data_IF_311668371324
#
_entry.id   IF_311668371324
#
_cell.length_a   1.000
_cell.length_b   1.000
_cell.length_c   1.000
_cell.angle_alpha   90.00
_cell.angle_beta   90.00
_cell.angle_gamma   90.00
#
_symmetry.space_group_name_H-M   'P 1'
#
loop_
_entity.id
_entity.type
_entity.pdbx_description
1 polymer ?
#
# COMPACT_ATOMS: atom_id res chain seq x y z
N UNK A 1 -8.16 -40.75 20.18
CA UNK A 1 -7.66 -39.66 19.97
C UNK A 1 -6.71 -39.94 18.71
N UNK A 2 -6.67 -39.36 17.48
CA UNK A 2 -5.44 -39.85 16.21
C UNK A 2 -4.17 -39.41 16.79
N UNK A 3 -3.10 -40.07 17.39
CA UNK A 3 -2.04 -39.80 17.22
C UNK A 3 -1.56 -38.18 16.34
N UNK A 4 -0.98 -37.23 16.74
CA UNK A 4 -0.11 -36.64 16.31
C UNK A 4 0.92 -36.73 14.96
N UNK A 5 1.08 -36.48 14.05
CA UNK A 5 1.74 -36.98 12.81
C UNK A 5 3.51 -36.11 13.24
N UNK A 6 4.36 -36.23 13.23
CA UNK A 6 5.79 -35.13 12.67
C UNK A 6 5.27 -34.42 11.88
N UNK A 7 5.66 -32.93 12.00
CA UNK A 7 5.99 -32.32 10.91
C UNK A 7 7.46 -32.68 10.18
N UNK A 8 8.30 -32.46 10.44
CA UNK A 8 9.65 -32.85 10.17
C UNK A 8 9.81 -34.28 9.19
N UNK A 9 8.62 -35.27 9.57
CA UNK A 9 8.91 -36.78 8.70
C UNK A 9 7.75 -36.41 7.21
N UNK A 10 6.34 -36.06 7.57
CA UNK A 10 5.27 -36.03 6.95
C UNK A 10 4.68 -34.24 6.91
N UNK A 11 4.82 -33.32 6.31
CA UNK A 11 4.22 -32.17 6.44
C UNK A 11 3.13 -31.95 6.13
N UNK A 12 2.96 -32.57 4.83
CA UNK A 12 1.66 -32.21 4.55
C UNK A 12 0.61 -33.11 5.33
N UNK A 13 0.70 -34.19 5.67
CA UNK A 13 0.04 -35.16 6.73
C UNK A 13 -0.14 -34.44 7.85
N UNK A 14 0.53 -34.10 8.38
CA UNK A 14 0.31 -33.26 9.37
C UNK A 14 -0.23 -31.33 9.29
N UNK A 15 -0.28 -30.70 8.15
CA UNK A 15 -0.78 -29.85 8.00
C UNK A 15 -2.64 -30.33 7.83
N UNK A 16 -2.84 -31.39 7.02
CA UNK A 16 -4.37 -32.19 7.25
C UNK A 16 -5.16 -32.26 8.24
N UNK A 17 -4.01 -33.02 9.26
CA UNK A 17 -4.38 -33.37 10.46
C UNK A 17 -4.62 -32.22 11.57
N UNK A 18 -3.71 -31.29 11.51
CA UNK A 18 -4.12 -29.87 12.13
C UNK A 18 -5.21 -29.30 11.56
N UNK A 19 -5.42 -29.43 10.19
CA UNK A 19 -6.91 -28.54 9.44
C UNK A 19 -8.05 -29.16 10.15
N UNK A 20 -7.89 -30.11 10.80
CA UNK A 20 -9.00 -31.10 11.02
C UNK A 20 -9.09 -30.93 12.61
N UNK A 21 -8.12 -31.33 13.63
CA UNK A 21 -8.22 -31.84 15.02
C UNK A 21 -7.97 -30.49 16.05
N UNK A 22 -7.49 -29.28 15.05
CA UNK A 22 -6.79 -28.26 15.86
C UNK A 22 -6.77 -26.85 15.07
N UNK A 23 -8.46 -26.60 14.08
CA UNK A 23 -8.69 -25.80 13.39
C UNK A 23 -8.16 -24.42 13.95
N UNK A 24 -8.48 -23.79 15.40
CA UNK A 24 -7.91 -22.47 15.64
C UNK A 24 -6.54 -21.99 15.46
N UNK A 25 -5.67 -23.49 15.90
CA UNK A 25 -4.03 -22.99 15.91
C UNK A 25 -3.56 -23.16 14.46
N UNK A 26 -4.24 -24.02 13.72
CA UNK A 26 -3.86 -23.89 12.30
C UNK A 26 -4.28 -22.80 11.18
N UNK A 27 -5.79 -22.48 11.27
CA UNK A 27 -6.35 -21.23 10.34
C UNK A 27 -5.61 -19.60 11.22
N UNK A 28 -5.78 -19.61 12.49
CA UNK A 28 -4.96 -18.10 12.63
C UNK A 28 -3.76 -17.98 12.02
N UNK A 29 -2.64 -19.37 12.35
CA UNK A 29 -1.59 -19.11 11.25
C UNK A 29 -1.48 -18.84 10.25
N UNK A 30 -2.20 -19.32 9.55
CA UNK A 30 -2.21 -19.37 7.68
C UNK A 30 -3.38 -18.10 7.86
N UNK A 31 -3.61 -17.06 8.17
CA UNK A 31 -4.89 -16.41 8.08
C UNK A 31 -3.76 -14.98 8.59
N UNK A 32 -2.65 -15.16 9.81
CA UNK A 32 -2.17 -14.42 10.53
C UNK A 32 -0.92 -13.92 9.62
N UNK A 33 -0.36 -15.09 8.50
CA UNK A 33 1.15 -15.09 7.72
C UNK A 33 0.09 -14.42 6.84
N UNK A 34 -1.20 -14.45 5.74
CA UNK A 34 -1.82 -14.38 5.02
C UNK A 34 -1.35 -12.70 4.78
N UNK A 35 -1.88 -11.96 5.46
CA UNK A 35 -1.48 -10.29 5.72
C UNK A 35 0.24 -9.80 5.40
N UNK A 36 1.26 -10.54 5.87
CA UNK A 36 2.52 -10.17 5.45
C UNK A 36 3.39 -10.69 3.99
N UNK A 37 2.02 -11.86 3.66
CA UNK A 37 2.78 -12.57 2.59
C UNK A 37 1.85 -11.33 1.37
N UNK A 38 0.92 -11.47 1.70
CA UNK A 38 0.04 -10.28 0.71
C UNK A 38 1.08 -9.04 0.38
N UNK A 39 1.28 -8.25 1.07
CA UNK A 39 2.11 -6.74 0.78
C UNK A 39 3.08 -7.19 0.12
N UNK A 40 4.14 -8.03 -0.42
CA UNK A 40 4.88 -8.22 -1.75
C UNK A 40 4.11 -8.48 -2.85
N UNK A 41 2.72 -9.14 -2.25
CA UNK A 41 2.47 -10.33 -3.53
C UNK A 41 1.23 -9.15 -4.53
N UNK A 42 0.36 -8.37 -3.36
CA UNK A 42 -0.60 -7.47 -4.38
C UNK A 42 -0.31 -5.87 -4.77
N UNK A 43 0.88 -5.51 -4.66
CA UNK A 43 1.26 -4.52 -5.20
C UNK A 43 1.64 -4.34 -6.64
N UNK A 44 2.29 -5.06 -6.83
CA UNK A 44 2.82 -5.67 -8.25
C UNK A 44 1.51 -5.85 -9.27
N UNK A 45 0.49 -7.02 -8.42
CA UNK A 45 -0.67 -7.34 -9.55
C UNK A 45 -1.10 -6.18 -9.63
N UNK A 46 -1.69 -5.09 -8.33
CA UNK A 46 -2.73 -3.90 -8.44
C UNK A 46 -2.05 -3.22 -10.11
N UNK A 47 -0.51 -2.67 -10.05
CA UNK A 47 -0.10 -1.88 -11.25
C UNK A 47 -0.08 -2.76 -12.19
N UNK A 48 0.12 -3.86 -12.64
CA UNK A 48 -0.45 -4.50 -13.75
C UNK A 48 -1.81 -4.52 -14.61
N UNK A 49 -2.78 -4.18 -13.28
CA UNK A 49 -4.41 -4.02 -13.63
C UNK A 49 -4.68 -2.17 -13.67
N UNK A 50 -3.37 -1.66 -13.80
CA UNK A 50 -3.38 -0.36 -14.22
C UNK A 50 -4.13 0.66 -12.71
N UNK A 51 -3.63 0.08 -11.75
CA UNK A 51 -4.63 0.79 -10.44
C UNK A 51 -2.86 1.35 -10.14
N UNK A 52 -2.96 3.12 -10.13
CA UNK A 52 -1.91 3.78 -10.19
C UNK A 52 -2.10 4.49 -8.48
N UNK A 53 -1.06 4.17 -7.84
CA UNK A 53 -0.79 5.20 -6.58
C UNK A 53 -1.69 6.84 -6.57
N UNK A 54 -2.58 6.41 -5.56
CA UNK A 54 -2.94 7.93 -5.49
C UNK A 54 -1.87 9.39 -4.97
N UNK A 55 -1.90 10.37 -5.59
CA UNK A 55 -1.07 11.48 -5.60
C UNK A 55 -1.05 11.91 -4.04
N UNK A 56 0.07 12.01 -3.37
CA UNK A 56 0.39 12.29 -1.67
C UNK A 56 -0.85 14.08 -1.82
N UNK A 57 -1.65 13.78 -0.70
CA UNK A 57 -2.35 14.52 -0.11
C UNK A 57 -1.72 15.82 0.55
N UNK A 58 -1.87 17.34 -0.07
CA UNK A 58 -0.72 17.97 0.63
C UNK A 58 -1.45 18.63 2.16
N UNK A 59 -0.45 18.16 3.20
CA UNK A 59 -0.60 18.81 4.37
C UNK A 59 -0.46 20.11 4.97
N UNK A 60 0.66 21.11 3.65
CA UNK A 60 0.67 22.01 4.27
C UNK A 60 0.21 23.10 3.19
N UNK A 61 0.16 24.38 3.27
CA UNK A 61 0.03 25.28 1.90
C UNK A 61 1.54 25.42 1.16
N UNK A 62 1.19 24.55 0.04
CA UNK A 62 0.43 25.47 -1.19
C UNK A 62 -0.42 24.24 -1.25
N UNK A 63 -1.87 24.41 -1.58
CA UNK A 63 -2.43 22.86 -2.37
C UNK A 63 -2.63 23.12 -4.43
N UNK A 64 -2.09 22.30 -4.71
CA UNK A 64 -1.97 22.27 -6.01
C UNK A 64 -2.33 20.67 -6.29
N UNK A 65 -3.66 20.47 -6.81
CA UNK A 65 -4.37 19.28 -7.14
C UNK A 65 -3.74 19.06 -8.77
N UNK A 66 -3.37 18.09 -8.86
CA UNK A 66 -2.89 17.61 -10.73
C UNK A 66 -3.82 17.32 -10.66
N UNK A 67 -5.28 17.83 -10.28
CA UNK A 67 -6.68 17.11 -11.41
C UNK A 67 -6.55 17.42 -12.71
N UNK A 68 -5.85 16.49 -13.45
CA UNK A 68 -6.02 16.25 -15.12
C UNK A 68 -7.04 17.03 -15.71
N UNK A 69 -6.60 18.53 -15.66
CA UNK A 69 -7.32 19.06 -17.48
C UNK A 69 -6.44 20.07 -17.84
N UNK A 70 -5.53 19.78 -19.15
CA UNK A 70 -4.89 20.39 -19.59
C UNK A 70 -4.46 21.78 -19.54
N UNK A 71 -3.63 22.17 -18.88
CA UNK A 71 -2.97 23.70 -18.92
C UNK A 71 -1.31 23.19 -19.27
N UNK A 72 -1.05 24.05 -20.32
CA UNK A 72 0.12 23.45 -21.15
C UNK A 72 1.24 24.03 -20.45
N UNK A 73 1.19 24.79 -19.11
CA UNK A 73 2.11 24.98 -18.63
C UNK A 73 2.14 26.00 -17.08
N UNK A 74 0.92 25.22 -16.59
CA UNK A 74 0.19 25.29 -15.20
C UNK A 74 1.72 23.74 -13.82
N UNK A 75 2.79 24.16 -14.39
CA UNK A 75 3.82 23.78 -12.76
C UNK A 75 3.19 24.60 -11.70
N UNK A 76 1.78 23.77 -11.37
CA UNK A 76 1.46 24.03 -9.77
C UNK A 76 1.37 22.94 -9.32
N UNK A 77 3.04 22.72 -8.39
CA UNK A 77 3.17 21.82 -7.57
C UNK A 77 3.00 22.86 -6.42
N UNK A 78 2.36 21.86 -5.27
CA UNK A 78 2.34 22.13 -3.58
C UNK A 78 3.85 22.47 -2.94
N UNK A 79 4.78 23.49 -3.29
CA UNK A 79 5.81 23.49 -2.83
C UNK A 79 5.53 24.46 -2.71
N UNK A 80 5.84 25.63 -1.31
CA UNK A 80 6.49 26.97 -1.67
C UNK A 80 7.63 26.78 -2.65
N UNK A 81 7.15 28.09 -3.14
CA UNK A 81 8.33 28.27 -4.40
C UNK A 81 9.61 29.00 -3.85
N UNK A 82 10.82 27.91 -4.23
CA UNK A 82 12.01 27.52 -3.60
C UNK A 82 12.91 28.41 -4.08
N UNK A 83 12.31 29.40 -5.15
CA UNK A 83 13.09 30.86 -5.37
C UNK A 83 13.12 32.08 -4.86
N UNK A 84 13.86 32.96 -5.46
CA UNK A 84 13.63 34.26 -4.70
C UNK A 84 12.67 35.37 -4.86
N UNK A 85 12.36 35.75 -3.87
CA UNK A 85 11.33 36.84 -3.92
C UNK A 85 11.37 37.48 -5.58
N UNK A 86 10.24 37.95 -6.52
CA UNK A 86 9.90 38.33 -7.47
C UNK A 86 9.72 39.92 -6.48
N UNK A 87 9.84 41.14 -7.47
CA UNK A 87 9.14 42.43 -7.10
C UNK A 87 8.07 42.20 -7.79
N UNK A 88 7.21 42.53 -6.87
CA UNK A 88 6.01 42.38 -7.63
C UNK A 88 5.32 43.98 -7.50
N UNK A 89 4.12 44.26 -8.59
CA UNK A 89 4.03 45.84 -8.32
C UNK A 89 2.29 45.65 -8.40
N UNK A 90 2.06 46.64 -7.47
CA UNK A 90 0.14 46.69 -7.34
C UNK A 90 -0.07 46.62 -5.97
N UNK A 91 -1.33 46.64 -5.34
CA UNK A 91 -1.80 46.95 -4.22
C UNK A 91 -1.02 47.68 -2.91
N UNK A 92 0.09 48.83 -3.83
CA UNK A 92 0.58 49.47 -3.04
C UNK A 92 0.54 50.97 -2.47
N UNK A 93 -0.81 50.64 -2.06
CA UNK A 93 -2.04 52.33 -1.79
C UNK A 93 -1.16 52.16 -0.06
#
# INVERSE_FOLDING_TARGET
MSAAPLFWQTPLKYCRWAARERPALFWSVIIGAAGPVAMPIVPPIRYYFGDVDAPPVPVTYPSAFPSSTSIPNARLTCTVPSGPRKQLTGYDD
#
